data_IF_228351634789
#
_entry.id   IF_228351634789
#
_cell.length_a   1.000
_cell.length_b   1.000
_cell.length_c   1.000
_cell.angle_alpha   90.00
_cell.angle_beta   90.00
_cell.angle_gamma   90.00
#
_symmetry.space_group_name_H-M   'P 1'
#
loop_
_entity.id
_entity.type
_entity.pdbx_description
1 polymer ?
#
# COMPACT_ATOMS: atom_id res chain seq x y z
N UNK A 1 6.67 -7.45 22.74
CA UNK A 1 6.07 -6.14 22.35
C UNK A 1 7.69 -5.57 21.49
N UNK A 2 8.33 -4.85 22.74
CA UNK A 2 9.50 -3.93 22.66
C UNK A 2 10.60 -4.44 21.39
N UNK A 3 10.72 -5.80 21.49
CA UNK A 3 11.67 -6.38 20.64
C UNK A 3 11.39 -6.82 18.80
N UNK A 4 9.69 -6.95 19.07
CA UNK A 4 9.51 -6.84 17.59
C UNK A 4 9.26 -5.33 16.73
N UNK A 5 8.88 -4.27 17.38
CA UNK A 5 9.27 -3.52 17.24
C UNK A 5 10.49 -2.58 16.21
N UNK A 6 11.39 -3.26 17.45
CA UNK A 6 12.65 -2.99 17.07
C UNK A 6 13.45 -3.74 15.96
N UNK A 7 12.72 -4.94 15.65
CA UNK A 7 13.59 -5.84 15.10
C UNK A 7 12.78 -5.10 13.28
N UNK A 8 11.35 -4.92 13.28
CA UNK A 8 11.13 -4.02 12.46
C UNK A 8 11.76 -2.73 11.71
N UNK A 9 11.95 -1.90 12.67
CA UNK A 9 12.50 -0.85 12.57
C UNK A 9 14.12 -1.25 12.23
N UNK A 10 14.87 -1.73 12.71
CA UNK A 10 16.29 -2.13 12.43
C UNK A 10 16.64 -2.97 11.22
N UNK A 11 15.78 -3.27 10.58
CA UNK A 11 15.35 -4.16 9.22
C UNK A 11 15.02 -3.10 8.18
N UNK A 12 14.42 -2.30 8.29
CA UNK A 12 14.36 -0.83 7.33
C UNK A 12 15.52 -0.63 6.62
N UNK A 13 16.41 -0.12 7.16
CA UNK A 13 18.03 0.31 6.57
C UNK A 13 18.66 -0.76 5.68
N UNK A 14 18.38 -1.84 6.04
CA UNK A 14 18.84 -3.13 5.21
C UNK A 14 17.41 -4.07 4.14
N UNK A 15 16.72 -3.62 4.51
CA UNK A 15 15.58 -4.30 3.63
C UNK A 15 15.34 -4.50 1.64
N UNK A 16 16.06 -3.29 1.17
CA UNK A 16 16.96 -3.90 0.01
C UNK A 16 18.06 -4.51 -0.36
N UNK A 17 19.28 -4.79 0.76
CA UNK A 17 20.21 -5.59 -0.02
C UNK A 17 19.97 -6.78 0.84
N UNK A 18 19.14 -6.85 1.81
CA UNK A 18 18.31 -8.48 2.37
C UNK A 18 17.35 -8.89 0.96
N UNK A 19 16.56 -7.85 0.10
CA UNK A 19 15.48 -8.21 -0.37
C UNK A 19 16.71 -9.03 -2.24
N UNK A 20 17.63 -7.97 -2.31
CA UNK A 20 18.86 -8.56 -3.10
C UNK A 20 19.34 -9.54 -3.14
N UNK A 21 19.25 -10.17 -1.79
CA UNK A 21 20.42 -11.59 -1.20
C UNK A 21 19.65 -12.24 -1.43
N UNK A 22 17.99 -12.30 -0.84
CA UNK A 22 17.32 -13.72 -0.72
C UNK A 22 16.66 -13.47 -2.51
N UNK A 23 16.38 -12.53 -3.44
CA UNK A 23 16.12 -12.94 -4.48
C UNK A 23 17.07 -14.13 -5.41
N UNK A 24 18.65 -13.53 -5.12
CA UNK A 24 19.87 -14.28 -5.64
C UNK A 24 20.28 -15.35 -5.29
N UNK A 25 20.05 -15.24 -4.17
CA UNK A 25 19.87 -16.86 -3.63
C UNK A 25 19.30 -18.03 -3.59
N UNK A 26 18.22 -17.50 -3.03
CA UNK A 26 16.55 -18.59 -2.73
C UNK A 26 15.81 -18.43 -3.82
N UNK A 27 15.42 -17.23 -4.63
CA UNK A 27 14.46 -17.39 -5.64
C UNK A 27 13.35 -16.65 -4.82
N UNK A 28 12.74 -15.71 -5.47
CA UNK A 28 11.32 -15.20 -4.70
C UNK A 28 10.44 -15.97 -4.38
N UNK A 29 10.52 -17.01 -5.54
CA UNK A 29 9.25 -18.42 -5.21
C UNK A 29 10.00 -19.21 -3.99
N UNK A 30 10.98 -19.64 -3.70
CA UNK A 30 11.05 -20.48 -2.46
C UNK A 30 10.51 -19.24 -1.25
N UNK A 31 11.33 -18.49 -1.21
CA UNK A 31 11.26 -17.38 -0.43
C UNK A 31 9.57 -17.22 -0.06
N UNK A 32 8.77 -16.89 -0.98
CA UNK A 32 7.39 -17.00 -0.30
C UNK A 32 6.97 -18.16 -0.12
N UNK A 33 7.32 -19.35 -0.54
CA UNK A 33 7.08 -20.59 -0.36
C UNK A 33 7.66 -21.05 1.32
N UNK A 34 8.46 -20.48 1.96
CA UNK A 34 8.74 -20.31 3.30
C UNK A 34 7.68 -19.77 4.51
N UNK A 35 7.58 -18.13 3.67
CA UNK A 35 6.67 -17.57 4.58
C UNK A 35 5.11 -18.26 4.40
N UNK A 36 5.28 -18.70 3.53
CA UNK A 36 3.33 -19.34 3.16
C UNK A 36 3.85 -20.74 4.51
N UNK A 37 4.37 -21.66 4.39
CA UNK A 37 5.41 -22.88 5.41
C UNK A 37 5.42 -22.61 6.36
N UNK A 38 5.88 -21.50 7.19
CA UNK A 38 5.95 -20.69 8.43
C UNK A 38 4.20 -20.24 8.84
N UNK A 39 3.62 -19.64 8.10
CA UNK A 39 2.52 -19.59 8.70
C UNK A 39 1.18 -20.76 8.96
N UNK A 40 1.65 -21.52 7.96
CA UNK A 40 0.68 -22.46 7.71
C UNK A 40 1.52 -23.68 8.99
N UNK A 41 2.73 -23.84 9.49
CA UNK A 41 2.72 -24.14 10.33
C UNK A 41 2.17 -23.65 11.67
N UNK A 42 2.02 -22.25 12.09
CA UNK A 42 1.98 -21.80 13.21
C UNK A 42 0.06 -21.72 13.26
N UNK A 43 -0.71 -21.75 12.19
CA UNK A 43 -1.95 -22.00 12.00
C UNK A 43 -2.30 -23.72 12.27
N UNK A 44 -1.61 -24.38 11.78
CA UNK A 44 -1.49 -26.17 12.40
C UNK A 44 -1.31 -26.24 14.02
N UNK A 45 -0.08 -25.53 13.74
CA UNK A 45 -0.17 -25.78 15.80
C UNK A 45 -0.98 -25.18 16.41
N UNK A 46 -1.56 -23.64 16.14
CA UNK A 46 -2.73 -23.39 16.73
C UNK A 46 -4.08 -24.14 17.35
N UNK A 47 -4.22 -24.82 15.40
CA UNK A 47 -5.99 -25.65 15.49
C UNK A 47 -5.32 -26.85 16.67
N UNK A 48 -4.11 -27.68 16.69
CA UNK A 48 -3.56 -28.53 17.31
C UNK A 48 -3.77 -28.33 18.81
N UNK A 49 -3.19 -27.10 19.18
CA UNK A 49 -3.05 -26.60 20.86
C UNK A 49 -4.62 -26.44 20.93
N UNK A 50 -5.25 -25.79 20.37
CA UNK A 50 -6.91 -25.61 21.00
C UNK A 50 -7.35 -26.90 21.02
N UNK A 51 -7.34 -27.99 20.06
CA UNK A 51 -8.18 -29.50 19.98
C UNK A 51 -7.61 -30.40 21.35
N UNK A 52 -6.24 -30.38 21.46
CA UNK A 52 -5.10 -31.31 21.82
C UNK A 52 -5.20 -30.80 23.49
N UNK A 53 -4.82 -29.42 23.39
CA UNK A 53 -4.50 -28.95 25.28
C UNK A 53 -5.51 -28.11 25.54
N UNK A 54 -6.39 -27.43 24.77
CA UNK A 54 -7.16 -26.84 25.62
C UNK A 54 -8.81 -27.58 25.51
N UNK A 55 -8.72 -28.91 25.31
CA UNK A 55 -9.68 -30.01 24.37
C UNK A 55 -11.09 -28.85 24.08
N UNK A 56 -11.10 -27.78 23.50
CA UNK A 56 -12.28 -27.39 23.02
C UNK A 56 -12.61 -27.63 21.51
N UNK A 57 -13.74 -28.45 21.57
CA UNK A 57 -14.54 -29.50 20.50
C UNK A 57 -15.82 -28.45 19.45
N UNK A 58 -15.64 -27.30 19.48
CA UNK A 58 -16.73 -27.11 19.06
C UNK A 58 -16.86 -26.13 18.01
N UNK A 59 -16.98 -27.39 16.81
CA UNK A 59 -17.02 -27.28 15.38
C UNK A 59 -16.97 -25.83 14.63
N UNK A 60 -18.04 -25.33 14.75
CA UNK A 60 -18.43 -23.75 14.48
C UNK A 60 -16.78 -22.69 14.89
N UNK A 61 -16.24 -23.19 15.71
CA UNK A 61 -15.36 -21.74 16.25
C UNK A 61 -14.33 -22.55 14.85
N UNK A 62 -13.79 -23.68 15.06
CA UNK A 62 -13.10 -23.95 13.46
C UNK A 62 -13.35 -23.53 12.03
N UNK A 63 -15.07 -23.73 12.06
CA UNK A 63 -15.01 -23.32 10.89
C UNK A 63 -14.91 -21.87 10.53
N UNK A 64 -14.95 -20.88 11.45
CA UNK A 64 -14.89 -19.82 11.40
C UNK A 64 -13.02 -19.32 11.66
N UNK A 65 -11.87 -19.97 12.22
CA UNK A 65 -10.99 -19.70 12.26
C UNK A 65 -10.40 -20.54 10.41
N UNK A 66 -11.33 -21.37 10.02
CA UNK A 66 -10.94 -21.99 8.59
C UNK A 66 -11.54 -20.68 7.73
N UNK A 67 -12.43 -20.07 7.58
CA UNK A 67 -12.08 -18.84 6.91
C UNK A 67 -11.55 -17.65 7.03
N UNK A 68 -11.22 -17.54 8.75
CA UNK A 68 -10.08 -16.20 8.52
C UNK A 68 -9.12 -16.59 7.96
N UNK A 69 -8.25 -17.93 8.19
CA UNK A 69 -7.06 -18.24 7.26
C UNK A 69 -7.18 -18.46 6.09
N UNK A 70 -8.27 -18.73 5.35
CA UNK A 70 -8.44 -18.58 3.93
C UNK A 70 -8.05 -16.97 3.07
N UNK A 71 -8.84 -16.17 4.49
CA UNK A 71 -8.53 -14.62 4.10
C UNK A 71 -6.91 -14.47 4.07
N UNK A 72 -6.64 -14.90 4.59
CA UNK A 72 -4.65 -14.56 5.60
C UNK A 72 -3.95 -15.33 4.45
N UNK A 73 -4.32 -16.59 3.76
CA UNK A 73 -3.43 -17.04 2.98
C UNK A 73 -3.87 -16.53 1.98
N UNK A 74 -5.00 -15.84 1.46
CA UNK A 74 -5.22 -15.50 0.51
C UNK A 74 -4.65 -14.31 -0.09
N UNK A 75 -4.81 -13.26 1.39
CA UNK A 75 -3.95 -12.30 1.13
C UNK A 75 -2.34 -12.56 1.15
N UNK A 76 -1.44 -13.29 2.00
CA UNK A 76 -0.35 -14.13 1.61
C UNK A 76 -0.12 -14.13 0.04
N UNK A 77 -0.96 -14.93 -0.38
CA UNK A 77 -0.91 -15.24 -1.81
C UNK A 77 -1.32 -14.18 -3.10
N UNK A 78 -1.86 -13.38 -2.42
CA UNK A 78 -1.58 -11.93 -3.39
C UNK A 78 -0.63 -10.89 -3.29
N UNK A 79 0.93 -11.51 -2.09
CA UNK A 79 2.12 -10.73 -2.17
C UNK A 79 2.88 -11.78 -2.98
N UNK A 80 2.70 -12.49 -4.01
CA UNK A 80 3.33 -13.39 -4.08
C UNK A 80 4.83 -12.82 -5.34
N UNK A 81 4.36 -11.60 -5.43
CA UNK A 81 5.42 -10.57 -6.61
C UNK A 81 6.02 -9.85 -5.71
N UNK A 82 5.69 -9.28 -4.76
CA UNK A 82 6.83 -8.95 -3.47
C UNK A 82 7.05 -9.92 -1.84
N UNK A 83 7.26 -10.33 -2.02
CA UNK A 83 7.69 -11.69 -0.63
C UNK A 83 7.98 -10.86 0.65
N UNK A 84 8.86 -10.11 0.41
CA UNK A 84 9.19 -9.20 1.40
C UNK A 84 7.59 -8.46 2.56
N UNK A 85 7.13 -8.05 1.56
CA UNK A 85 5.72 -7.48 1.47
C UNK A 85 4.63 -8.67 2.79
N UNK A 86 4.74 -9.72 1.94
CA UNK A 86 4.39 -11.45 3.17
C UNK A 86 5.04 -11.47 4.36
N UNK A 87 6.12 -10.98 4.25
CA UNK A 87 6.88 -11.12 5.71
C UNK A 87 6.64 -9.96 6.48
N UNK A 88 6.29 -8.97 5.81
CA UNK A 88 5.69 -7.74 6.84
C UNK A 88 4.40 -7.95 7.82
N UNK A 89 3.55 -8.64 6.42
CA UNK A 89 2.44 -8.99 6.84
C UNK A 89 2.12 -10.12 8.06
N UNK A 90 3.15 -11.43 8.04
CA UNK A 90 2.96 -12.48 8.91
C UNK A 90 3.28 -10.83 10.51
N UNK A 91 4.79 -10.77 10.11
CA UNK A 91 5.01 -9.75 11.96
C UNK A 91 4.25 -8.94 11.86
N UNK A 92 3.25 -8.47 11.21
CA UNK A 92 2.33 -7.62 11.45
C UNK A 92 1.04 -8.30 12.47
N UNK A 93 0.96 -9.32 11.88
CA UNK A 93 0.18 -10.41 12.91
C UNK A 93 0.51 -10.73 13.93
N UNK A 94 2.20 -11.28 13.87
CA UNK A 94 2.58 -11.26 15.30
C UNK A 94 2.88 -10.37 16.32
N UNK A 95 3.09 -9.18 15.65
CA UNK A 95 3.11 -7.87 16.48
C UNK A 95 1.78 -8.01 17.46
N UNK A 96 0.65 -7.96 15.91
CA UNK A 96 -0.96 -7.59 16.76
C UNK A 96 -1.24 -8.60 17.98
N UNK A 97 -0.58 -9.89 18.04
CA UNK A 97 -0.59 -10.77 19.29
C UNK A 97 -0.33 -10.86 20.15
N UNK A 98 1.45 -9.68 19.73
CA UNK A 98 2.21 -9.28 21.51
C UNK A 98 1.62 -8.08 22.13
N UNK A 99 0.85 -7.39 21.32
CA UNK A 99 0.22 -6.66 21.96
C UNK A 99 -1.14 -6.59 22.53
N UNK A 100 -2.01 -7.67 22.43
CA UNK A 100 -2.44 -8.43 22.92
C UNK A 100 -2.29 -9.40 23.65
N UNK A 101 -0.97 -9.80 23.91
CA UNK A 101 -0.14 -10.31 24.75
C UNK A 101 -0.23 -9.19 26.32
N UNK A 102 0.56 -7.96 25.96
CA UNK A 102 0.95 -6.89 26.34
C UNK A 102 -0.38 -6.20 27.84
N UNK A 103 -1.53 -6.01 26.39
CA UNK A 103 -2.84 -5.44 26.91
C UNK A 103 -3.07 -6.34 27.87
N UNK A 104 -3.41 -7.69 28.08
CA UNK A 104 -3.89 -8.76 28.79
C UNK A 104 -3.76 -8.06 30.59
N UNK A 105 -3.02 -7.30 30.62
CA UNK A 105 -2.38 -7.90 31.60
C UNK A 105 -2.71 -5.76 32.47
N UNK A 106 -3.43 -5.09 31.62
CA UNK A 106 -3.86 -3.75 31.71
C UNK A 106 -5.14 -3.24 31.60
N UNK A 107 -6.08 -4.14 30.71
CA UNK A 107 -7.44 -4.32 30.00
C UNK A 107 -7.98 -5.79 29.98
N UNK A 108 -8.73 -6.35 31.06
CA UNK A 108 -9.55 -7.43 31.50
C UNK A 108 -10.75 -7.21 30.89
N UNK A 109 -11.41 -6.36 29.89
CA UNK A 109 -12.45 -6.25 28.79
C UNK A 109 -12.40 -6.60 27.16
N UNK A 110 -13.33 -6.92 26.68
CA UNK A 110 -13.70 -7.14 25.08
C UNK A 110 -12.88 -5.78 24.86
N UNK A 111 -12.70 -4.53 24.72
CA UNK A 111 -11.74 -2.94 24.65
C UNK A 111 -10.09 -3.83 24.33
N UNK A 112 -9.94 -4.81 24.87
CA UNK A 112 -8.39 -5.21 24.86
C UNK A 112 -8.24 -5.40 22.83
N UNK A 113 -9.27 -6.37 22.30
CA UNK A 113 -8.70 -6.61 20.84
C UNK A 113 -8.88 -4.97 19.82
N UNK A 114 -9.70 -4.19 20.41
CA UNK A 114 -9.60 -3.02 19.86
C UNK A 114 -8.27 -2.30 19.96
N UNK A 115 -8.01 -2.14 21.48
CA UNK A 115 -6.83 -1.27 21.91
C UNK A 115 -5.23 -1.60 21.04
N UNK A 116 -5.50 -3.43 20.88
CA UNK A 116 -4.51 -4.07 20.27
C UNK A 116 -4.10 -3.72 18.24
N UNK A 117 -5.48 -3.97 18.33
CA UNK A 117 -6.00 -3.33 16.61
C UNK A 117 -5.20 -1.53 16.62
N UNK A 118 -5.71 -1.03 17.07
CA UNK A 118 -5.69 0.33 16.81
C UNK A 118 -4.17 1.10 17.42
N UNK A 119 -3.17 -0.16 18.10
CA UNK A 119 -2.20 0.16 18.97
C UNK A 119 -1.16 -0.08 17.64
N UNK A 120 -1.45 -1.59 16.92
CA UNK A 120 -0.61 -2.18 15.69
C UNK A 120 -1.02 -0.97 14.32
N UNK A 121 -2.13 -0.80 14.23
CA UNK A 121 -1.98 0.56 13.18
C UNK A 121 -1.24 1.49 13.65
N UNK A 122 -1.54 2.07 15.22
CA UNK A 122 -0.71 3.47 14.75
C UNK A 122 1.03 3.21 14.81
N UNK A 123 1.59 1.34 15.12
CA UNK A 123 3.43 0.85 14.31
C UNK A 123 3.25 1.67 13.15
N UNK A 124 2.26 0.87 12.40
CA UNK A 124 1.93 0.66 10.80
C UNK A 124 2.19 2.04 10.43
N UNK A 125 1.50 2.79 10.66
CA UNK A 125 1.45 4.53 10.59
C UNK A 125 3.24 5.14 10.61
N UNK A 126 3.63 4.61 11.54
CA UNK A 126 4.89 5.15 12.15
C UNK A 126 5.96 4.60 11.35
N UNK A 127 5.85 3.10 11.27
CA UNK A 127 6.51 2.28 10.26
C UNK A 127 6.83 3.01 8.83
N UNK A 128 5.23 2.99 8.04
CA UNK A 128 5.63 3.57 6.75
C UNK A 128 6.01 5.10 6.62
N UNK A 129 5.71 5.69 7.82
CA UNK A 129 6.38 7.32 7.77
C UNK A 129 7.69 7.40 8.08
N UNK A 130 8.32 6.30 8.72
CA UNK A 130 10.01 6.62 8.74
C UNK A 130 10.32 5.69 7.63
N UNK A 131 9.54 4.78 6.73
CA UNK A 131 10.54 3.78 5.65
C UNK A 131 10.50 5.51 4.14
N UNK A 132 9.04 6.17 4.23
CA UNK A 132 9.27 7.40 3.74
C UNK A 132 10.64 8.53 3.55
N UNK A 133 10.71 8.33 4.89
CA UNK A 133 12.26 9.48 5.00
C UNK A 133 12.78 8.38 4.77
N UNK A 134 13.22 7.33 4.95
CA UNK A 134 14.57 6.53 4.48
C UNK A 134 14.69 6.81 2.67
N UNK A 135 16.21 6.97 2.38
CA UNK A 135 16.51 7.53 0.73
C UNK A 135 15.98 6.53 -0.22
N UNK A 136 15.16 6.78 -1.32
CA UNK A 136 14.13 5.86 -2.30
C UNK A 136 13.43 5.03 -2.16
N UNK A 137 12.70 5.07 -0.78
CA UNK A 137 10.99 4.34 -0.25
C UNK A 137 10.27 5.39 -1.08
N UNK A 138 9.17 4.59 -1.44
CA UNK A 138 8.15 5.10 -1.97
C UNK A 138 6.95 4.70 -0.98
N UNK A 139 6.65 6.02 -0.51
CA UNK A 139 4.99 5.91 0.21
C UNK A 139 4.19 5.21 -0.48
N UNK A 140 3.60 4.13 0.33
CA UNK A 140 1.97 3.49 -0.37
C UNK A 140 1.46 3.16 1.06
N UNK A 141 0.30 3.61 0.66
CA UNK A 141 -1.07 3.45 2.09
C UNK A 141 -1.64 1.87 2.23
N UNK A 142 -1.25 1.63 0.79
CA UNK A 142 -1.56 0.10 1.17
C UNK A 142 -0.97 -0.17 1.61
N UNK A 143 0.28 -0.42 1.78
CA UNK A 143 1.30 -0.97 3.07
C UNK A 143 0.74 -0.60 4.34
N UNK A 144 0.43 0.47 5.29
CA UNK A 144 -0.26 0.66 6.21
C UNK A 144 -1.68 -0.36 5.94
N UNK A 145 -2.17 -0.48 5.33
CA UNK A 145 -3.66 -1.13 5.02
C UNK A 145 -3.60 -2.59 4.94
N UNK A 146 -2.66 -2.87 4.61
CA UNK A 146 -2.28 -4.36 4.91
C UNK A 146 -1.66 -4.96 6.18
N UNK A 147 -1.07 -4.24 6.97
CA UNK A 147 -0.34 -4.05 8.24
C UNK A 147 -1.54 -4.26 8.89
N UNK A 148 -2.16 -3.40 8.48
CA UNK A 148 -3.80 -3.28 9.51
C UNK A 148 -4.91 -3.81 9.36
N UNK A 149 -4.68 -4.97 8.16
CA UNK A 149 -5.68 -6.04 7.98
C UNK A 149 -4.91 -7.44 8.56
N UNK A 150 -3.64 -7.58 8.37
CA UNK A 150 -3.38 -8.71 9.02
C UNK A 150 -3.41 -9.11 10.45
N UNK A 151 -3.34 -7.16 11.20
CA UNK A 151 -3.14 -7.12 12.48
C UNK A 151 -4.99 -7.67 13.06
N UNK A 152 -6.34 -7.02 12.26
CA UNK A 152 -7.28 -7.52 12.10
C UNK A 152 -7.36 -8.69 12.28
N UNK A 153 -7.02 -9.68 11.28
CA UNK A 153 -7.66 -11.23 11.30
C UNK A 153 -7.22 -11.55 12.34
N UNK A 154 -5.66 -11.51 12.85
CA UNK A 154 -5.04 -12.27 14.04
C UNK A 154 -5.95 -11.39 15.49
N UNK A 155 -6.26 -10.19 15.69
CA UNK A 155 -7.22 -9.86 16.67
C UNK A 155 -8.54 -10.59 16.42
N UNK A 156 -9.50 -10.34 15.59
CA UNK A 156 -10.55 -11.35 15.11
C UNK A 156 -10.50 -12.98 15.70
N UNK A 157 -9.13 -13.74 14.99
CA UNK A 157 -9.27 -15.11 15.79
C UNK A 157 -8.88 -15.24 16.90
N UNK A 158 -7.94 -14.25 17.45
CA UNK A 158 -8.51 -14.31 19.28
C UNK A 158 -9.34 -13.83 19.99
N UNK A 159 -10.05 -12.63 19.60
CA UNK A 159 -11.89 -12.88 20.01
C UNK A 159 -12.27 -13.91 19.55
N UNK A 160 -12.50 -14.50 18.71
CA UNK A 160 -13.41 -15.93 18.73
C UNK A 160 -12.79 -17.00 19.66
N UNK A 161 -11.23 -17.45 19.74
CA UNK A 161 -10.53 -18.31 21.10
C UNK A 161 -11.15 -17.51 22.29
N UNK A 162 -10.83 -16.57 22.60
CA UNK A 162 -11.15 -15.21 23.88
C UNK A 162 -12.58 -15.92 24.30
N UNK A 163 -13.44 -16.16 23.38
CA UNK A 163 -15.01 -15.98 23.44
C UNK A 163 -15.09 -17.72 24.46
N UNK A 164 -14.40 -18.15 24.17
CA UNK A 164 -15.03 -19.87 24.48
C UNK A 164 -13.90 -19.94 25.47
N UNK A 165 -12.65 -19.66 25.91
CA UNK A 165 -11.02 -19.93 26.51
C UNK A 165 -11.48 -19.23 27.85
N UNK A 166 -12.05 -18.17 28.22
CA UNK A 166 -11.52 -16.70 28.92
C UNK A 166 -13.02 -17.18 29.76
N UNK A 167 -11.54 -17.83 31.24
CA UNK A 167 -12.90 -17.72 32.49
C UNK A 167 -13.11 -16.51 33.30
N UNK A 168 -13.15 -15.73 32.67
CA UNK A 168 -13.69 -14.28 33.10
C UNK A 168 -14.96 -13.77 32.42
N UNK A 169 -15.17 -14.02 33.32
CA UNK A 169 -17.00 -13.89 33.44
C UNK A 169 -17.04 -12.65 32.43
N UNK A 170 -17.94 -12.36 31.16
CA UNK A 170 -18.41 -11.47 30.38
C UNK A 170 -18.04 -10.01 31.10
N UNK A 171 -17.13 -9.45 30.75
CA UNK A 171 -16.94 -8.03 30.89
C UNK A 171 -17.40 -7.21 29.85
N UNK A 172 -18.61 -6.92 29.94
CA UNK A 172 -19.04 -5.71 28.90
C UNK A 172 -17.48 -5.10 28.73
N UNK A 173 -17.26 -4.12 27.70
CA UNK A 173 -16.30 -2.90 27.24
C UNK A 173 -16.47 -2.21 28.32
N UNK A 174 -15.11 -1.50 28.95
CA UNK A 174 -15.11 -0.72 30.20
C UNK A 174 -15.26 0.70 29.59
N UNK A 175 -15.40 1.34 30.26
CA UNK A 175 -15.54 2.78 29.85
C UNK A 175 -13.56 3.20 29.86
N UNK A 176 -12.99 2.51 30.65
CA UNK A 176 -11.57 2.88 29.93
C UNK A 176 -11.06 2.49 29.15
N UNK A 177 -11.78 1.12 28.52
CA UNK A 177 -11.00 0.40 27.18
C UNK A 177 -11.55 1.42 26.36
N UNK A 178 -12.58 2.00 25.97
CA UNK A 178 -13.52 2.03 25.38
C UNK A 178 -12.47 3.82 25.18
N UNK A 179 -12.26 4.93 26.10
CA UNK A 179 -11.68 5.94 26.13
C UNK A 179 -10.00 5.28 25.23
N UNK A 180 -9.22 4.70 25.71
CA UNK A 180 -8.08 4.54 25.04
C UNK A 180 -8.15 3.54 23.77
N UNK A 181 -9.12 2.64 23.50
CA UNK A 181 -9.32 2.66 21.99
C UNK A 181 -9.81 3.87 21.02
N UNK A 182 -10.55 4.54 21.56
CA UNK A 182 -11.16 6.30 21.11
C UNK A 182 -10.08 6.72 20.92
N UNK A 183 -9.29 7.16 22.01
CA UNK A 183 -8.10 7.94 21.83
C UNK A 183 -7.12 7.04 20.66
N UNK A 184 -6.76 5.98 20.65
CA UNK A 184 -6.12 5.00 19.76
C UNK A 184 -6.17 5.80 18.36
N UNK A 185 -7.55 5.00 18.16
CA UNK A 185 -8.60 5.38 16.67
C UNK A 185 -8.15 6.66 16.17
N UNK A 186 -8.49 7.71 16.73
CA UNK A 186 -8.33 9.21 16.80
C UNK A 186 -7.28 9.66 16.48
N UNK A 187 -5.89 9.18 17.10
CA UNK A 187 -4.70 9.39 16.34
C UNK A 187 -4.77 8.78 15.18
N UNK A 188 -4.63 7.28 15.01
CA UNK A 188 -4.63 6.90 13.60
C UNK A 188 -5.67 7.92 12.54
N UNK A 189 -6.96 8.19 13.02
CA UNK A 189 -7.35 9.51 11.83
C UNK A 189 -6.78 10.62 11.55
N UNK A 190 -5.86 10.87 12.34
CA UNK A 190 -5.46 12.02 12.35
C UNK A 190 -4.08 12.01 11.87
N UNK A 191 -3.62 10.94 12.09
CA UNK A 191 -2.01 10.56 11.13
C UNK A 191 -2.86 10.34 9.54
N UNK A 192 -3.66 9.61 9.05
CA UNK A 192 -4.13 9.56 7.97
C UNK A 192 -4.49 11.24 7.81
N UNK A 193 -5.20 12.19 8.22
CA UNK A 193 -5.74 13.44 7.40
C UNK A 193 -4.20 14.05 7.17
N UNK A 194 -3.59 14.10 8.39
CA UNK A 194 -2.19 14.77 8.19
C UNK A 194 -1.04 13.96 7.04
N UNK A 195 -1.21 13.17 6.83
CA UNK A 195 -0.59 12.63 5.81
C UNK A 195 -1.34 12.88 4.20
N UNK A 196 -2.72 12.78 4.22
CA UNK A 196 -3.40 13.52 2.73
C UNK A 196 -2.65 14.88 2.65
N UNK A 197 -2.64 15.55 3.93
CA UNK A 197 -2.56 17.14 3.96
C UNK A 197 -1.15 17.61 3.27
N UNK A 198 -0.05 16.63 3.33
CA UNK A 198 0.97 16.47 3.20
C UNK A 198 1.51 16.36 1.42
N UNK A 199 0.63 17.84 0.78
CA UNK A 199 0.89 18.00 -0.24
C UNK A 199 2.66 18.66 -0.63
N UNK A 200 2.85 18.52 -2.12
CA UNK A 200 4.02 19.19 -2.30
C UNK A 200 4.41 20.58 -2.15
N UNK A 201 3.23 21.43 -2.03
CA UNK A 201 3.51 22.58 -1.64
C UNK A 201 3.23 22.96 0.16
N UNK A 202 3.06 22.08 0.70
CA UNK A 202 2.85 22.18 2.08
C UNK A 202 3.97 21.89 2.48
N UNK A 203 4.55 20.92 2.57
CA UNK A 203 6.08 20.17 2.36
C UNK A 203 7.15 21.26 1.93
N UNK A 204 6.93 21.89 0.81
CA UNK A 204 8.28 22.75 0.71
C UNK A 204 7.74 23.98 1.54
N UNK A 205 6.26 24.29 1.95
CA UNK A 205 6.39 24.97 3.14
C UNK A 205 6.49 24.94 4.35
N UNK A 206 6.82 23.57 4.83
CA UNK A 206 7.12 23.06 6.40
C UNK A 206 8.85 23.39 6.13
N UNK A 207 9.45 23.00 4.88
CA UNK A 207 11.23 22.58 4.92
C UNK A 207 11.63 23.91 4.70
N UNK A 208 11.09 25.06 4.11
CA UNK A 208 11.50 26.49 4.47
C UNK A 208 11.24 26.44 6.08
N UNK A 209 10.57 26.56 6.52
CA UNK A 209 10.69 26.66 8.39
C UNK A 209 11.39 25.56 8.91
N UNK A 210 11.72 24.20 8.65
CA UNK A 210 12.69 23.41 9.20
C UNK A 210 13.41 22.41 7.76
N UNK A 211 14.78 23.55 8.11
CA UNK A 211 15.75 23.19 6.61
C UNK A 211 16.12 21.82 6.64
N UNK A 212 16.50 20.81 8.04
CA UNK A 212 16.78 19.75 7.97
C UNK A 212 15.55 18.29 7.34
N UNK A 213 14.54 19.11 6.80
CA UNK A 213 13.42 18.25 6.47
C UNK A 213 13.51 18.66 4.96
N UNK A 214 14.75 19.34 4.42
CA UNK A 214 14.31 19.52 2.70
C UNK A 214 14.54 18.53 1.98
N UNK A 215 15.61 17.09 2.49
CA UNK A 215 16.01 16.34 1.90
C UNK A 215 14.16 15.69 1.43
N UNK A 216 13.51 15.37 2.42
CA UNK A 216 11.81 15.14 1.91
C UNK A 216 11.22 15.34 0.71
N UNK A 217 11.57 16.77 0.44
CA UNK A 217 11.10 17.41 -0.73
C UNK A 217 11.33 16.30 -1.93
N UNK A 218 12.63 15.70 -2.63
CA UNK A 218 12.84 14.93 -3.47
C UNK A 218 12.03 13.21 -3.22
N UNK A 219 11.86 13.04 -2.22
CA UNK A 219 10.81 11.54 -1.96
C UNK A 219 9.41 12.06 -2.58
N UNK A 220 8.49 10.95 -2.92
CA UNK A 220 6.98 10.91 -3.36
C UNK A 220 6.39 12.04 -2.42
N UNK A 221 5.43 12.55 -2.50
CA UNK A 221 4.59 13.57 -1.72
C UNK A 221 3.42 12.24 -1.67
N UNK A 222 3.12 12.54 -0.47
CA UNK A 222 2.05 11.45 0.58
C UNK A 222 0.88 11.82 0.11
N UNK A 223 0.77 12.99 0.45
CA UNK A 223 -0.76 13.94 -0.38
C UNK A 223 -0.58 14.19 -1.59
N UNK A 224 -1.87 14.49 -2.51
CA UNK A 224 -2.26 15.23 -3.63
C UNK A 224 -3.03 14.47 -4.32
N UNK A 225 -3.95 15.59 -5.10
CA UNK A 225 -4.94 14.60 -5.89
C UNK A 225 -4.27 14.25 -7.09
N UNK A 226 -5.09 13.04 -7.47
CA UNK A 226 -5.10 12.22 -8.54
C UNK A 226 -6.39 12.02 -9.19
N UNK A 227 -6.27 12.83 -10.40
CA UNK A 227 -7.57 12.77 -11.59
C UNK A 227 -7.21 11.37 -12.28
N UNK A 228 -8.71 11.27 -11.92
CA UNK A 228 -9.35 9.68 -12.68
C UNK A 228 -9.26 10.00 -14.57
N UNK A 229 -9.09 9.80 -15.23
CA UNK A 229 -9.32 10.40 -16.53
C UNK A 229 -9.73 8.73 -17.27
N UNK A 230 -11.15 8.92 -18.08
CA UNK A 230 -11.69 7.96 -18.84
C UNK A 230 -11.62 8.25 -20.51
N UNK A 231 -11.16 7.58 -20.92
CA UNK A 231 -10.84 7.90 -22.27
C UNK A 231 -11.78 6.54 -22.96
N UNK A 232 -12.42 6.64 -23.88
CA UNK A 232 -12.98 6.04 -24.51
C UNK A 232 -12.71 4.90 -25.62
N UNK A 233 -10.99 5.27 -26.02
CA UNK A 233 -10.52 4.31 -27.59
C UNK A 233 -9.32 3.84 -26.77
N UNK A 234 -8.83 4.23 -24.98
CA UNK A 234 -7.86 3.40 -24.28
C UNK A 234 -8.39 3.00 -23.23
N UNK A 235 -9.30 3.54 -21.93
CA UNK A 235 -9.94 3.25 -21.26
C UNK A 235 -9.35 4.30 -19.66
N UNK A 236 -8.95 3.49 -18.81
CA UNK A 236 -8.66 4.36 -17.63
C UNK A 236 -7.51 4.77 -16.95
N UNK A 237 -7.00 5.90 -17.25
CA UNK A 237 -6.15 6.28 -16.64
C UNK A 237 -6.10 7.04 -15.51
N UNK A 238 -4.52 7.34 -14.43
CA UNK A 238 -4.31 8.38 -13.65
C UNK A 238 -3.52 9.23 -14.01
N UNK A 239 -3.52 10.58 -13.58
CA UNK A 239 -2.74 11.63 -13.63
C UNK A 239 -2.78 13.00 -12.59
N UNK A 240 -1.36 13.42 -11.81
CA UNK A 240 -1.28 14.53 -10.88
C UNK A 240 -2.06 15.63 -11.91
N UNK A 241 -2.09 15.57 -13.00
CA UNK A 241 -2.46 16.79 -14.32
C UNK A 241 -4.09 16.31 -14.64
N UNK A 242 -4.94 17.03 -14.89
CA UNK A 242 -5.55 17.64 -16.01
C UNK A 242 -5.26 17.19 -17.32
N UNK A 243 -6.09 16.67 -18.19
CA UNK A 243 -6.25 16.50 -19.46
C UNK A 243 -5.58 17.92 -20.23
N UNK A 244 -6.12 19.18 -19.82
CA UNK A 244 -5.72 20.24 -20.27
C UNK A 244 -4.73 20.56 -19.97
N UNK A 245 -4.24 20.54 -18.39
CA UNK A 245 -2.99 20.53 -18.52
C UNK A 245 -1.35 19.70 -18.57
N UNK A 246 -2.12 18.44 -19.14
CA UNK A 246 -1.40 17.53 -19.87
C UNK A 246 -0.89 18.13 -21.09
N UNK A 247 -2.11 18.20 -22.14
CA UNK A 247 -2.30 19.03 -23.30
C UNK A 247 -0.97 20.50 -23.18
N UNK A 248 -1.12 21.34 -22.05
CA UNK A 248 -0.38 22.40 -22.27
C UNK A 248 1.01 22.29 -21.96
N UNK A 249 1.18 21.44 -20.81
CA UNK A 249 2.69 21.08 -20.41
C UNK A 249 3.65 20.25 -21.96
N UNK A 250 2.42 19.36 -22.66
CA UNK A 250 3.21 18.96 -23.56
C UNK A 250 3.44 19.94 -24.39
N UNK A 251 2.61 20.81 -24.78
CA UNK A 251 2.85 22.02 -26.10
C UNK A 251 3.94 23.11 -25.39
N UNK A 252 4.08 23.54 -24.20
CA UNK A 252 4.93 23.96 -23.55
C UNK A 252 6.22 23.60 -23.58
N UNK A 253 6.38 22.77 -23.17
CA UNK A 253 7.63 21.80 -22.88
C UNK A 253 8.33 20.47 -23.46
N UNK A 254 7.67 20.46 -24.68
CA UNK A 254 7.38 19.42 -25.39
C UNK A 254 9.18 19.04 -25.95
N UNK A 255 9.92 20.22 -26.38
CA UNK A 255 11.42 20.19 -26.94
C UNK A 255 12.18 19.98 -25.94
N UNK A 256 12.24 20.97 -24.43
CA UNK A 256 12.83 20.66 -23.19
C UNK A 256 12.70 19.24 -22.63
N UNK A 257 11.76 18.75 -22.75
CA UNK A 257 11.39 17.71 -21.85
C UNK A 257 11.85 16.01 -22.94
N UNK A 258 12.16 16.52 -24.31
CA UNK A 258 11.76 15.41 -25.10
C UNK A 258 14.04 15.08 -25.10
N UNK A 259 14.54 16.39 -25.06
CA UNK A 259 15.77 16.24 -25.12
C UNK A 259 16.37 16.01 -23.55
N UNK A 260 15.87 16.25 -22.33
CA UNK A 260 15.65 15.29 -20.84
C UNK A 260 15.63 14.00 -21.17
N UNK A 261 14.64 13.34 -21.98
CA UNK A 261 14.49 12.08 -22.12
C UNK A 261 15.41 11.32 -23.04
N UNK A 262 16.24 12.12 -23.84
CA UNK A 262 17.46 11.60 -24.50
C UNK A 262 18.63 11.56 -23.77
N UNK A 263 18.91 12.75 -23.26
CA UNK A 263 20.21 12.74 -22.71
C UNK A 263 19.72 11.50 -21.52
N UNK A 264 19.03 11.10 -20.99
CA UNK A 264 18.57 9.97 -19.70
C UNK A 264 18.47 8.74 -20.20
N UNK A 265 18.74 8.79 -21.32
CA UNK A 265 17.93 7.36 -21.93
C UNK A 265 18.74 5.73 -21.64
N UNK A 266 20.17 6.42 -21.30
CA UNK A 266 21.16 4.98 -21.14
C UNK A 266 21.54 5.50 -19.58
N UNK A 267 20.61 6.14 -18.19
CA UNK A 267 20.76 6.51 -17.00
C UNK A 267 20.00 5.98 -16.74
N UNK A 268 20.10 5.66 -15.03
CA UNK A 268 19.19 5.01 -14.15
C UNK A 268 17.92 5.24 -13.54
N UNK A 269 16.59 4.49 -14.38
CA UNK A 269 15.13 4.94 -13.83
C UNK A 269 15.30 5.08 -12.36
N UNK A 270 15.58 4.66 -11.32
CA UNK A 270 15.27 5.08 -9.94
C UNK A 270 16.24 6.39 -9.78
N UNK A 271 17.34 7.12 -10.21
CA UNK A 271 17.81 8.20 -10.50
C UNK A 271 16.89 9.17 -11.65
N UNK A 272 16.40 8.72 -12.75
CA UNK A 272 15.61 9.75 -12.90
C UNK A 272 14.77 9.90 -12.01
N UNK A 273 13.62 9.52 -11.56
CA UNK A 273 12.80 9.69 -10.42
C UNK A 273 12.91 10.08 -9.93
N UNK A 274 14.02 10.59 -8.83
CA UNK A 274 14.46 11.03 -7.71
C UNK A 274 14.81 12.33 -8.30
N UNK A 275 15.71 12.55 -9.84
CA UNK A 275 16.21 13.76 -10.12
C UNK A 275 14.94 14.94 -10.89
N UNK A 276 13.59 13.89 -11.20
CA UNK A 276 12.28 14.68 -11.59
C UNK A 276 11.12 14.10 -11.07
N UNK A 277 11.28 14.37 -9.68
CA UNK A 277 10.14 14.23 -8.64
C UNK A 277 8.76 14.57 -9.15
N UNK A 278 8.07 13.77 -9.25
CA UNK A 278 6.49 14.13 -8.84
C UNK A 278 5.96 15.30 -8.68
N UNK A 279 6.48 15.81 -7.27
CA UNK A 279 6.21 17.05 -6.79
C UNK A 279 6.59 18.65 -7.83
N UNK A 280 7.68 18.46 -8.40
CA UNK A 280 8.30 19.19 -8.75
C UNK A 280 7.80 19.49 -10.70
N UNK A 281 7.89 17.99 -11.04
CA UNK A 281 7.90 17.36 -12.39
C UNK A 281 6.97 16.30 -12.71
N UNK A 282 5.28 16.51 -12.10
CA UNK A 282 4.42 15.59 -12.82
C UNK A 282 4.59 15.22 -14.03
N UNK A 283 4.25 15.88 -14.97
CA UNK A 283 4.33 15.61 -16.28
C UNK A 283 5.43 14.87 -16.40
N UNK A 284 6.57 15.17 -16.62
CA UNK A 284 7.79 14.21 -16.77
C UNK A 284 8.02 12.84 -15.82
N UNK A 285 7.71 12.72 -14.79
CA UNK A 285 7.91 12.05 -14.10
C UNK A 285 6.80 10.40 -14.50
N UNK A 286 5.48 11.52 -14.42
CA UNK A 286 4.39 9.99 -15.42
C UNK A 286 4.89 9.98 -16.36
N UNK A 287 4.79 10.42 -17.48
CA UNK A 287 6.22 10.14 -18.55
C UNK A 287 6.88 9.45 -18.62
N UNK A 288 7.63 8.96 -18.22
CA UNK A 288 8.81 8.37 -17.50
C UNK A 288 8.34 7.21 -17.36
N UNK A 289 7.09 6.75 -16.18
CA UNK A 289 6.37 5.35 -15.35
C UNK A 289 6.03 5.22 -16.55
N UNK A 290 5.20 5.34 -17.49
CA UNK A 290 4.22 4.91 -18.88
C UNK A 290 5.27 4.13 -19.76
N UNK A 291 6.48 5.39 -20.54
CA UNK A 291 7.58 4.73 -20.71
C UNK A 291 8.24 3.50 -20.52
N UNK A 292 8.67 3.80 -18.80
CA UNK A 292 9.13 2.31 -18.35
C UNK A 292 8.39 1.37 -18.43
N UNK A 293 6.85 1.27 -17.85
CA UNK A 293 5.65 0.08 -18.09
C UNK A 293 5.71 -0.31 -19.31
N UNK A 294 5.47 0.73 -20.21
CA UNK A 294 4.91 -0.04 -21.72
C UNK A 294 6.55 -0.82 -21.97
N UNK A 295 7.78 -0.81 -22.28
CA UNK A 295 8.84 -1.16 -21.99
C UNK A 295 9.18 -2.33 -21.64
N UNK A 296 8.77 -2.65 -20.43
CA UNK A 296 8.93 -3.46 -19.77
C UNK A 296 7.84 -4.09 -19.91
N UNK A 297 6.83 -4.48 -20.42
CA UNK A 297 5.84 -5.34 -20.89
C UNK A 297 5.63 -5.60 -22.61
N UNK A 298 6.44 -5.03 -23.41
CA UNK A 298 7.08 -4.94 -24.31
C UNK A 298 8.30 -5.96 -24.11
N UNK A 299 8.98 -6.25 -23.55
CA UNK A 299 9.97 -7.46 -23.41
C UNK A 299 9.65 -8.70 -22.72
N UNK A 300 8.71 -7.96 -21.81
CA UNK A 300 7.80 -9.66 -21.08
C UNK A 300 7.11 -10.50 -22.31
N UNK A 301 6.09 -9.39 -22.76
CA UNK A 301 5.74 -10.34 -24.13
C UNK A 301 6.55 -10.77 -25.15
N UNK A 302 7.18 -10.12 -25.76
CA UNK A 302 8.32 -10.75 -26.52
C UNK A 302 9.34 -12.12 -26.21
N UNK A 303 9.45 -12.35 -24.78
CA UNK A 303 10.29 -13.41 -23.94
C UNK A 303 9.48 -14.69 -23.56
N UNK A 304 8.09 -14.30 -23.39
CA UNK A 304 6.75 -15.30 -23.18
C UNK A 304 6.47 -16.12 -23.95
N UNK A 305 6.76 -17.43 -23.33
CA UNK A 305 6.86 -18.65 -24.21
C UNK A 305 5.36 -19.32 -24.39
N UNK A 306 4.25 -18.73 -23.44
CA UNK A 306 3.23 -18.99 -24.09
C UNK A 306 2.09 -17.83 -24.22
N UNK A 307 1.44 -18.25 -25.45
CA UNK A 307 0.99 -17.36 -26.33
C UNK A 307 -0.61 -16.47 -25.27
N UNK A 308 -0.77 -17.15 -24.27
CA UNK A 308 -1.52 -16.34 -23.63
C UNK A 308 -0.87 -15.00 -23.03
N UNK A 309 0.35 -15.42 -22.13
CA UNK A 309 0.91 -14.31 -21.63
C UNK A 309 1.63 -13.39 -22.55
N UNK A 310 1.92 -14.38 -23.69
CA UNK A 310 2.62 -13.17 -24.62
C UNK A 310 1.39 -11.99 -25.20
N UNK A 311 0.39 -12.19 -24.89
CA UNK A 311 -0.77 -11.58 -25.69
C UNK A 311 -1.24 -10.54 -24.07
N UNK A 312 -1.18 -11.04 -23.70
CA UNK A 312 -1.10 -10.45 -21.84
C UNK A 312 -0.49 -9.05 -22.07
N UNK A 313 0.70 -9.23 -22.07
CA UNK A 313 1.81 -8.54 -22.03
C UNK A 313 2.39 -7.21 -23.07
N UNK A 314 1.94 -7.79 -24.13
CA UNK A 314 1.79 -6.98 -25.40
C UNK A 314 0.72 -6.24 -25.53
N UNK A 315 -0.66 -6.50 -24.57
CA UNK A 315 -1.50 -5.77 -25.07
C UNK A 315 -1.87 -4.82 -24.12
N UNK A 316 -0.83 -4.93 -23.06
CA UNK A 316 -0.80 -3.70 -21.50
C UNK A 316 0.36 -2.59 -22.21
N UNK A 317 1.13 -3.09 -23.12
CA UNK A 317 2.03 -2.41 -23.68
C UNK A 317 1.61 -1.50 -24.88
N UNK A 318 0.99 -1.82 -25.65
CA UNK A 318 0.15 -1.59 -26.30
C UNK A 318 -0.72 0.05 -26.08
N UNK A 319 -1.50 -0.38 -25.04
CA UNK A 319 -2.50 0.30 -24.03
C UNK A 319 -1.73 1.52 -23.75
N UNK A 320 -0.26 1.36 -23.08
CA UNK A 320 0.47 2.12 -22.38
C UNK A 320 1.18 3.29 -23.85
N UNK A 321 1.14 2.55 -24.66
CA UNK A 321 1.63 3.53 -25.85
C UNK A 321 0.50 4.36 -26.26
N UNK A 322 -0.80 3.92 -26.31
CA UNK A 322 -1.31 4.85 -27.07
C UNK A 322 -1.97 5.91 -25.64
N UNK A 323 -1.69 5.82 -24.39
CA UNK A 323 -1.62 6.88 -23.60
C UNK A 323 -0.59 7.48 -23.75
N UNK A 324 0.65 7.53 -24.03
CA UNK A 324 1.93 8.07 -24.67
C UNK A 324 1.58 9.09 -25.81
N UNK A 325 1.08 8.18 -26.73
CA UNK A 325 0.47 8.79 -27.97
C UNK A 325 -0.69 10.00 -28.08
N UNK A 326 -1.20 10.11 -27.13
CA UNK A 326 -2.72 10.76 -26.64
C UNK A 326 -2.45 12.02 -26.23
N UNK A 327 -1.13 11.74 -25.10
CA UNK A 327 -1.89 13.08 -24.11
C UNK A 327 -0.10 13.34 -23.65
N UNK A 328 1.08 12.74 -24.48
CA UNK A 328 2.31 12.98 -24.18
C UNK A 328 2.78 13.49 -25.66
N UNK A 329 2.01 13.88 -26.59
CA UNK A 329 2.49 13.25 -27.85
C UNK A 329 3.55 14.16 -28.37
N UNK A 330 3.28 15.23 -28.03
CA UNK A 330 4.64 16.23 -28.44
C UNK A 330 6.25 16.08 -28.11
N UNK A 331 5.86 15.74 -26.67
CA UNK A 331 7.00 15.26 -26.05
C UNK A 331 7.59 13.85 -27.03
N UNK A 332 7.02 12.73 -27.01
CA UNK A 332 6.99 11.55 -27.35
C UNK A 332 7.79 11.74 -28.78
N UNK A 333 7.12 12.54 -29.62
CA UNK A 333 7.65 12.83 -30.96
C UNK A 333 8.85 12.97 -31.28
N UNK A 334 8.86 14.03 -30.60
CA UNK A 334 10.53 14.91 -30.56
C UNK A 334 11.52 13.87 -29.66
N UNK A 335 11.38 13.43 -28.88
CA UNK A 335 11.94 11.95 -28.32
C UNK A 335 12.61 11.12 -28.82
N UNK A 336 12.98 10.27 -28.34
CA UNK A 336 13.48 8.79 -29.01
C UNK A 336 13.07 7.66 -28.70
N UNK A 337 11.75 7.35 -28.23
CA UNK A 337 11.33 6.33 -27.54
C UNK A 337 9.10 6.48 -28.31
N UNK A 338 9.54 6.97 -29.63
CA UNK A 338 8.34 6.67 -30.37
C UNK A 338 8.37 5.45 -30.83
N UNK A 339 7.12 4.69 -30.95
CA UNK A 339 7.24 3.58 -31.91
C UNK A 339 7.33 3.50 -33.32
N UNK A 340 8.05 2.96 -34.19
CA UNK A 340 7.60 3.22 -35.63
C UNK A 340 6.17 2.28 -35.82
N UNK A 341 5.21 2.55 -36.67
CA UNK A 341 4.29 2.77 -37.08
C UNK A 341 3.17 1.08 -37.29
N UNK A 342 4.71 0.04 -37.88
CA UNK A 342 4.54 -1.20 -37.90
C UNK A 342 4.99 -2.08 -37.07
N UNK A 343 5.36 -1.55 -36.22
CA UNK A 343 5.95 -2.05 -34.59
C UNK A 343 4.04 -2.03 -34.01
N UNK A 344 3.67 -1.58 -33.82
CA UNK A 344 2.55 -1.12 -33.42
C UNK A 344 1.39 -1.82 -34.38
N UNK A 345 1.47 -2.06 -35.34
CA UNK A 345 0.64 -3.03 -36.55
C UNK A 345 0.62 -4.41 -35.54
N UNK A 346 1.92 -4.26 -35.67
CA UNK A 346 2.58 -5.88 -35.72
C UNK A 346 2.06 -6.96 -34.16
N UNK A 347 2.13 -5.88 -33.18
CA UNK A 347 1.58 -5.90 -31.93
C UNK A 347 -0.25 -5.96 -31.78
N UNK A 348 -0.89 -5.31 -32.61
CA UNK A 348 -2.20 -5.03 -33.04
C UNK A 348 -3.01 -5.90 -33.01
N UNK A 349 -2.36 -6.89 -34.15
CA UNK A 349 -2.32 -8.15 -34.89
C UNK A 349 -2.74 -9.49 -33.79
N UNK A 350 -1.92 -9.24 -32.60
CA UNK A 350 -1.64 -10.43 -32.09
C UNK A 350 -2.80 -10.22 -30.61
N UNK A 351 -3.17 -9.32 -30.60
CA UNK A 351 -3.97 -8.75 -29.10
C UNK A 351 -5.32 -8.65 -29.44
N UNK A 352 -5.94 -8.31 -28.61
CA UNK A 352 -7.95 -7.69 -28.90
C UNK A 352 -7.70 -6.16 -28.82
N UNK A 353 -7.95 -5.29 -29.58
CA UNK A 353 -7.48 -3.93 -28.96
C UNK A 353 -8.93 -3.13 -27.79
N UNK A 354 -9.90 -4.30 -28.15
CA UNK A 354 -10.93 -3.49 -27.71
C UNK A 354 -11.66 -4.41 -26.23
N UNK A 355 -10.30 -4.87 -25.16
CA UNK A 355 -10.55 -5.33 -23.90
C UNK A 355 -10.46 -4.04 -23.53
N UNK A 356 -11.27 -3.81 -22.39
CA UNK A 356 -10.88 -3.16 -21.44
C UNK A 356 -9.85 -2.85 -20.38
N UNK A 357 -9.17 -1.47 -20.31
CA UNK A 357 -7.66 -1.25 -19.72
C UNK A 357 -8.21 -0.12 -18.57
N UNK A 358 -7.57 -0.55 -18.03
CA UNK A 358 -6.64 0.49 -16.89
C UNK A 358 -5.26 0.81 -16.40
N UNK A 359 -5.07 1.67 -16.50
CA UNK A 359 -3.46 1.98 -16.38
C UNK A 359 -3.64 2.02 -14.07
N UNK A 360 -2.38 1.33 -14.00
CA UNK A 360 -2.53 1.58 -12.54
C UNK A 360 -1.06 2.60 -12.35
N UNK A 361 -0.48 3.33 -13.68
CA UNK A 361 0.21 4.34 -13.62
C UNK A 361 -0.21 5.59 -12.72
N UNK A 362 0.22 5.60 -11.75
CA UNK A 362 -0.54 7.40 -10.75
C UNK A 362 -1.62 6.84 -9.75
N UNK A 363 -2.11 5.61 -9.90
CA UNK A 363 -3.10 5.33 -9.36
C UNK A 363 -2.87 5.01 -7.54
N UNK A 364 -3.37 5.65 -6.45
CA UNK A 364 -2.85 5.75 -5.13
C UNK A 364 -4.33 5.48 -4.80
N UNK A 365 -4.20 4.23 -3.77
CA UNK A 365 -5.63 3.96 -3.06
C UNK A 365 -6.82 4.60 -2.61
N UNK A 366 -6.53 6.27 -2.10
CA UNK A 366 -7.60 6.75 -1.88
C UNK A 366 -7.07 8.12 -2.87
N UNK A 367 -6.37 8.00 -4.00
CA UNK A 367 -6.00 9.21 -5.07
C UNK A 367 -6.79 10.40 -5.25
N UNK A 368 -8.50 9.50 -5.64
CA UNK A 368 -9.52 10.42 -5.64
C UNK A 368 -9.82 11.40 -5.13
N UNK A 369 -10.09 10.96 -3.83
CA UNK A 369 -10.36 11.67 -2.69
C UNK A 369 -9.84 12.91 -2.40
N UNK A 370 -10.33 13.92 -2.55
CA UNK A 370 -10.02 15.10 -2.18
C UNK A 370 -9.98 15.55 -0.42
N UNK A 371 -8.65 16.34 -0.38
CA UNK A 371 -8.56 16.83 1.38
C UNK A 371 -9.58 16.88 2.17
N UNK A 372 -10.54 17.91 1.52
CA UNK A 372 -11.93 18.04 1.64
C UNK A 372 -12.85 17.20 2.43
N UNK A 373 -12.84 16.48 1.47
CA UNK A 373 -13.89 14.99 1.90
C UNK A 373 -13.33 14.11 2.72
N UNK A 374 -11.68 13.80 2.56
CA UNK A 374 -10.91 12.80 3.69
C UNK A 374 -11.02 13.73 5.35
N UNK A 375 -11.16 15.06 5.01
CA UNK A 375 -11.10 15.70 7.04
C UNK A 375 -12.13 15.51 7.11
N UNK A 376 -13.66 15.67 6.22
CA UNK A 376 -14.84 15.65 6.35
C UNK A 376 -15.47 14.25 6.88
N UNK A 377 -14.37 13.65 6.60
CA UNK A 377 -15.04 12.40 7.18
C UNK A 377 -14.35 11.62 8.43
N UNK A 378 -12.76 12.15 8.50
CA UNK A 378 -12.42 12.19 9.64
C UNK A 378 -13.15 13.02 10.57
N UNK A 379 -13.54 14.16 10.19
CA UNK A 379 -14.39 14.75 11.56
C UNK A 379 -15.45 14.20 11.89
N UNK A 380 -16.76 13.68 10.97
CA UNK A 380 -17.59 12.76 11.45
C UNK A 380 -17.25 11.79 12.61
N UNK A 381 -16.25 10.97 11.56
CA UNK A 381 -15.65 9.95 12.70
C UNK A 381 -15.19 10.34 13.96
N UNK A 382 -14.27 11.26 14.38
CA UNK A 382 -14.21 11.80 15.40
C UNK A 382 -15.15 12.30 16.17
N UNK A 383 -16.47 12.31 15.44
CA UNK A 383 -17.89 13.62 16.30
C UNK A 383 -18.28 11.97 16.84
N UNK A 384 -18.46 11.28 15.97
CA UNK A 384 -19.10 9.90 16.51
C UNK A 384 -17.92 9.20 17.68
N UNK A 385 -16.98 9.20 17.94
CA UNK A 385 -16.34 8.61 18.84
C UNK A 385 -16.51 9.53 19.93
N UNK A 386 -16.73 10.66 20.01
CA UNK A 386 -16.40 11.69 20.90
C UNK A 386 -18.33 11.92 21.61
N UNK A 387 -19.39 11.24 20.64
CA UNK A 387 -20.62 10.96 21.13
C UNK A 387 -20.58 9.31 21.91
N UNK A 388 -20.01 8.98 21.71
CA UNK A 388 -19.75 7.75 21.69
C UNK A 388 -19.49 7.51 23.26
N UNK A 389 -18.11 8.42 23.36
CA UNK A 389 -17.26 8.11 24.89
C UNK A 389 -18.29 9.16 25.99
N UNK A 390 -19.21 10.12 25.25
CA UNK A 390 -20.22 11.23 26.19
C UNK A 390 -20.90 10.20 26.87
N UNK A 391 -22.55 9.30 25.85
CA UNK A 391 -22.65 7.88 26.01
C UNK A 391 -22.43 7.18 27.05
N UNK A 392 -21.36 6.63 27.38
CA UNK A 392 -21.03 5.49 27.79
C UNK A 392 -20.37 6.16 29.17
N UNK A 393 -19.97 7.15 29.17
CA UNK A 393 -19.37 7.90 30.31
C UNK A 393 -20.92 7.98 31.25
N UNK A 394 -22.15 8.51 30.96
CA UNK A 394 -22.81 9.16 31.24
C UNK A 394 -23.33 7.58 32.05
N UNK A 395 -23.97 6.80 31.14
CA UNK A 395 -24.17 5.22 31.97
C UNK A 395 -23.04 4.37 32.71
N UNK A 396 -21.89 4.84 32.80
CA UNK A 396 -20.53 4.53 33.92
C UNK A 396 -20.94 5.52 35.52
N UNK A 397 -22.01 6.36 35.12
CA UNK A 397 -21.68 7.31 36.33
C UNK A 397 -23.10 7.48 36.78
N UNK A 398 -24.58 7.48 35.86
CA UNK A 398 -25.65 7.10 36.40
C UNK A 398 -26.00 5.11 37.20
#
# INVERSE_FOLDING_TARGET
MSIIIISIWALVPWARSIQKFISSTLGRVTFMLLVFGISLGIAIGLINYLWSKLKIKQIHLYLLLLILMIFYFGAVLSLRDSPEEAVHFLEYGLLSWALYRAFRHYLPDWGIYGASLFSAGLVSWIDELFQWAWPNRIWDLRDVSLNIFSSLLVQLALFLIGRKTSLRKKSRLSFKSLRLMSWLLSINLLILGFTFSLTPARLHQLTTVFPFLSFLEKEESLGGLVYRHSDPEIGIFYSRLTIDQLRRVDALKAQEYAQILKDWRNRSYPEFLKTFPASWHPFLYEMRIHLFRRDQHLNKGLEASSLSEKRKHLFIAYKENQILQKYFRQTLNLSSYAWEEKKEQQIKAIIDPTWPYRSPVGRKLLGTITEKEMWGFILILLLLVTIINLIYQRKHFD
#
